data_IF_037994788425
#
_entry.id   IF_037994788425
#
_cell.length_a   1.000
_cell.length_b   1.000
_cell.length_c   1.000
_cell.angle_alpha   90.00
_cell.angle_beta   90.00
_cell.angle_gamma   90.00
#
_symmetry.space_group_name_H-M   'P 1'
#
loop_
_entity.id
_entity.type
_entity.pdbx_description
1 polymer ?
#
# COMPACT_ATOMS: atom_id res chain seq x y z
N UNK A 1 9.91 -10.65 -28.32
CA UNK A 1 9.35 -9.78 -27.08
C UNK A 1 9.45 -10.64 -25.32
N UNK A 2 10.63 -9.82 -24.98
CA UNK A 2 11.51 -10.89 -24.03
C UNK A 2 10.78 -11.07 -23.01
N UNK A 3 10.73 -12.45 -22.76
CA UNK A 3 9.84 -12.82 -21.59
C UNK A 3 10.83 -13.27 -20.23
N UNK A 4 11.89 -12.63 -20.13
CA UNK A 4 12.69 -12.25 -19.42
C UNK A 4 12.84 -11.55 -18.24
N UNK A 5 12.02 -10.44 -18.68
CA UNK A 5 12.07 -9.13 -17.93
C UNK A 5 11.00 -9.52 -17.20
N UNK A 6 9.75 -10.16 -17.35
CA UNK A 6 8.47 -10.34 -16.71
C UNK A 6 8.97 -11.04 -15.03
N UNK A 7 9.33 -11.91 -15.65
CA UNK A 7 10.30 -13.01 -14.47
C UNK A 7 11.15 -12.47 -13.20
N UNK A 8 11.97 -11.52 -13.60
CA UNK A 8 12.40 -10.84 -12.55
C UNK A 8 11.39 -9.87 -11.60
N UNK A 9 10.93 -9.14 -12.71
CA UNK A 9 9.53 -8.49 -11.57
C UNK A 9 8.89 -9.22 -10.26
N UNK A 10 8.70 -9.96 -10.91
CA UNK A 10 7.49 -11.04 -9.95
C UNK A 10 8.29 -11.50 -8.95
N UNK A 11 9.40 -12.20 -8.91
CA UNK A 11 9.84 -12.49 -7.81
C UNK A 11 10.03 -11.26 -6.51
N UNK A 12 10.16 -10.01 -6.99
CA UNK A 12 10.29 -8.56 -5.90
C UNK A 12 8.66 -8.93 -5.43
N UNK A 13 7.38 -9.34 -6.13
CA UNK A 13 6.46 -8.93 -5.65
C UNK A 13 5.90 -10.18 -4.65
N UNK A 14 5.97 -11.28 -5.16
CA UNK A 14 5.99 -12.57 -4.26
C UNK A 14 5.82 -12.47 -3.00
N UNK A 15 6.74 -11.56 -2.21
CA UNK A 15 6.89 -11.79 -0.70
C UNK A 15 5.24 -10.63 -0.53
N UNK A 16 4.84 -9.97 -1.22
CA UNK A 16 4.48 -8.60 -0.54
C UNK A 16 2.76 -8.86 -0.32
N UNK A 17 2.40 -8.41 0.90
CA UNK A 17 1.59 -8.72 1.68
C UNK A 17 0.09 -8.48 0.73
N UNK A 18 -0.99 -9.19 0.77
CA UNK A 18 -2.01 -8.58 0.16
C UNK A 18 -3.15 -8.97 0.87
N UNK A 19 -4.36 -7.70 1.22
CA UNK A 19 -5.14 -8.56 1.83
C UNK A 19 -6.59 -8.37 1.24
N UNK A 20 -7.20 -9.67 1.06
CA UNK A 20 -8.91 -9.85 0.58
C UNK A 20 -9.81 -9.33 1.51
N UNK A 21 -10.80 -8.58 1.58
CA UNK A 21 -11.42 -8.27 2.11
C UNK A 21 -13.16 -8.08 0.79
N UNK A 22 -13.74 -9.44 1.01
CA UNK A 22 -15.27 -9.62 0.22
C UNK A 22 -16.06 -10.76 1.05
N UNK A 23 -17.19 -10.30 1.00
CA UNK A 23 -18.50 -11.05 2.33
C UNK A 23 -18.52 -12.39 1.18
N UNK A 24 -18.72 -12.65 -0.24
CA UNK A 24 -18.89 -13.58 -0.83
C UNK A 24 -17.83 -14.59 -0.55
N UNK A 25 -17.95 -15.47 -0.45
CA UNK A 25 -16.79 -16.89 -0.42
C UNK A 25 -15.80 -17.17 -1.41
N UNK A 26 -17.00 -17.29 -2.46
CA UNK A 26 -16.12 -17.37 -3.80
C UNK A 26 -15.77 -16.42 -4.94
N UNK A 27 -16.21 -15.06 -4.45
CA UNK A 27 -15.12 -14.35 -4.75
C UNK A 27 -13.68 -13.90 -4.19
N UNK A 28 -13.97 -14.31 -2.95
CA UNK A 28 -12.50 -14.18 -2.08
C UNK A 28 -11.24 -15.74 -2.65
N UNK A 29 -12.51 -16.55 -3.18
CA UNK A 29 -11.61 -18.25 -3.84
C UNK A 29 -11.27 -17.98 -4.77
N UNK A 30 -11.96 -16.66 -6.11
CA UNK A 30 -11.01 -16.60 -6.80
C UNK A 30 -10.18 -16.03 -7.12
N UNK A 31 -10.39 -14.69 -6.51
CA UNK A 31 -9.21 -13.90 -6.11
C UNK A 31 -7.49 -14.63 -5.77
N UNK A 32 -8.00 -15.50 -4.61
CA UNK A 32 -6.94 -16.44 -4.39
C UNK A 32 -6.31 -17.54 -5.00
N UNK A 33 -7.02 -17.68 -5.97
CA UNK A 33 -6.21 -18.99 -7.21
C UNK A 33 -5.86 -17.69 -7.94
N UNK A 34 -6.49 -16.86 -8.66
CA UNK A 34 -5.81 -15.43 -9.71
C UNK A 34 -4.36 -15.13 -8.83
N UNK A 35 -3.88 -14.85 -7.61
CA UNK A 35 -3.46 -14.94 -6.94
C UNK A 35 -1.92 -15.98 -6.76
N UNK A 36 -2.34 -16.91 -6.68
CA UNK A 36 -1.51 -18.61 -5.99
C UNK A 36 -0.69 -18.78 -7.59
N UNK A 37 -1.58 -18.54 -8.47
CA UNK A 37 -1.41 -18.92 -9.69
C UNK A 37 -0.12 -17.98 -10.27
N UNK A 38 -0.07 -17.02 -9.73
CA UNK A 38 1.01 -15.30 -10.00
C UNK A 38 2.28 -15.98 -9.04
N UNK A 39 1.94 -16.55 -7.91
CA UNK A 39 3.07 -17.20 -6.90
C UNK A 39 3.16 -15.92 -6.02
N UNK A 40 1.98 -15.44 -5.83
CA UNK A 40 1.82 -14.60 -4.37
C UNK A 40 1.76 -15.50 -3.57
N UNK A 41 2.48 -15.70 -2.64
CA UNK A 41 2.36 -16.47 -1.53
C UNK A 41 2.29 -15.91 -0.11
N UNK A 42 2.13 -14.85 0.30
CA UNK A 42 1.93 -13.71 1.36
C UNK A 42 -0.03 -13.22 1.39
N UNK A 43 -0.85 -13.75 1.21
CA UNK A 43 -2.56 -13.71 1.15
C UNK A 43 -2.91 -14.35 2.11
N UNK A 44 -3.91 -12.86 2.69
CA UNK A 44 -4.55 -13.21 3.67
C UNK A 44 -6.37 -12.71 3.38
N UNK A 45 -6.76 -13.45 3.95
CA UNK A 45 -8.66 -12.92 3.32
C UNK A 45 -9.56 -12.98 4.38
N UNK A 46 -10.29 -11.92 4.80
CA UNK A 46 -11.52 -12.24 5.49
C UNK A 46 -13.19 -11.97 4.51
N UNK A 47 -13.90 -12.74 4.98
CA UNK A 47 -15.41 -12.14 4.91
C UNK A 47 -15.95 -11.69 5.87
N UNK A 48 -15.65 -11.32 6.72
CA UNK A 48 -16.37 -10.07 7.90
C UNK A 48 -15.22 -8.90 7.84
N UNK A 49 -15.91 -7.72 7.28
CA UNK A 49 -15.95 -6.22 7.48
C UNK A 49 -15.30 -5.72 8.35
N UNK A 50 -15.91 -6.24 9.94
CA UNK A 50 -15.34 -5.78 10.93
C UNK A 50 -14.06 -6.09 11.32
N UNK A 51 -13.67 -6.84 11.02
CA UNK A 51 -11.94 -7.99 11.14
C UNK A 51 -10.90 -6.62 10.68
N UNK A 52 -11.26 -5.91 9.44
CA UNK A 52 -9.96 -5.29 8.51
C UNK A 52 -9.35 -4.86 9.15
N UNK A 53 -9.42 -3.83 10.18
CA UNK A 53 -8.62 -2.90 11.08
C UNK A 53 -7.83 -3.59 11.77
N UNK A 54 -8.03 -4.48 12.92
CA UNK A 54 -7.01 -5.63 13.14
C UNK A 54 -6.65 -6.22 12.22
N UNK A 55 -6.95 -6.77 11.05
CA UNK A 55 -5.99 -7.49 10.08
C UNK A 55 -4.86 -6.63 9.40
N UNK A 56 -5.56 -5.64 9.51
CA UNK A 56 -4.46 -4.44 8.71
C UNK A 56 -3.34 -4.00 9.73
N UNK A 57 -3.35 -4.10 10.72
CA UNK A 57 -2.70 -3.60 12.00
C UNK A 57 -1.61 -5.06 12.40
N UNK A 58 -2.20 -6.39 12.28
CA UNK A 58 -1.46 -7.47 12.83
C UNK A 58 -1.08 -7.91 11.33
N UNK A 59 -1.22 -7.98 9.85
CA UNK A 59 -0.58 -8.46 8.59
C UNK A 59 0.27 -7.41 8.11
N UNK A 60 -0.27 -5.97 8.30
CA UNK A 60 0.40 -5.15 7.20
C UNK A 60 0.43 -5.23 6.53
N UNK A 61 -0.18 -5.15 5.56
CA UNK A 61 -0.81 -5.33 3.91
C UNK A 61 0.08 -4.36 3.90
N UNK A 62 0.48 -4.77 2.10
CA UNK A 62 0.94 -3.65 0.93
C UNK A 62 0.16 -3.47 0.45
N UNK A 63 -1.16 -4.38 0.02
CA UNK A 63 -2.62 -4.38 -1.08
C UNK A 63 -3.47 -4.30 -0.38
N UNK A 64 -4.45 -3.45 -0.63
CA UNK A 64 -6.00 -4.48 0.37
C UNK A 64 -7.11 -4.36 -1.33
N UNK A 65 -7.44 -5.77 -1.49
CA UNK A 65 -8.51 -5.90 -2.43
C UNK A 65 -9.88 -5.92 -1.82
N UNK A 66 -10.68 -4.75 -1.89
CA UNK A 66 -11.77 -4.18 -0.95
C UNK A 66 -13.26 -4.51 -1.96
N UNK A 67 -14.00 -5.01 -1.26
CA UNK A 67 -15.58 -4.55 -1.47
C UNK A 67 -16.37 -3.78 -1.16
N UNK A 68 -16.91 -3.06 -1.75
CA UNK A 68 -18.24 -2.15 -1.23
C UNK A 68 -19.32 -2.44 -0.92
N UNK A 69 -19.73 -3.76 -1.34
CA UNK A 69 -20.97 -4.00 -1.06
C UNK A 69 -21.33 -4.81 -0.04
N UNK A 70 -20.43 -4.97 0.99
CA UNK A 70 -20.55 -5.88 1.95
C UNK A 70 -21.70 -5.98 3.33
N UNK A 71 -22.15 -7.20 4.08
CA UNK A 71 -23.14 -7.05 5.14
C UNK A 71 -22.58 -6.26 6.33
N UNK A 72 -23.13 -5.64 7.41
CA UNK A 72 -22.64 -5.04 8.98
C UNK A 72 -21.96 -3.59 8.45
N UNK A 73 -20.62 -3.64 7.95
CA UNK A 73 -20.06 -2.61 7.31
C UNK A 73 -19.44 -2.73 5.71
N UNK A 74 -20.05 -1.50 5.48
CA UNK A 74 -19.76 -1.60 4.02
C UNK A 74 -18.45 -1.03 3.56
N UNK A 75 -17.92 -1.02 2.49
CA UNK A 75 -16.46 -0.84 2.24
C UNK A 75 -16.09 0.49 2.29
N UNK A 76 -17.31 1.52 2.29
CA UNK A 76 -16.95 3.10 2.30
C UNK A 76 -16.68 3.32 3.94
N UNK A 77 -17.12 2.68 5.09
CA UNK A 77 -16.83 2.28 6.18
C UNK A 77 -15.74 1.94 6.48
N UNK A 78 -15.34 0.91 5.93
CA UNK A 78 -13.81 0.12 5.99
C UNK A 78 -12.85 1.26 5.22
N UNK A 79 -12.86 2.24 4.44
CA UNK A 79 -12.20 3.13 4.13
C UNK A 79 -12.01 4.39 4.80
N UNK A 80 -13.13 5.11 5.51
CA UNK A 80 -12.90 5.49 6.11
C UNK A 80 -12.21 5.42 7.66
N UNK A 81 -12.26 4.07 8.17
CA UNK A 81 -11.63 3.61 9.00
C UNK A 81 -10.05 3.61 9.50
N UNK A 82 -9.74 2.70 7.59
CA UNK A 82 -8.49 2.85 7.19
C UNK A 82 -7.97 4.38 7.01
N UNK A 83 -8.27 5.47 6.34
CA UNK A 83 -7.69 6.52 6.56
C UNK A 83 -7.84 7.34 7.64
N UNK A 84 -8.76 7.21 8.46
CA UNK A 84 -7.99 7.79 9.93
C UNK A 84 -7.23 7.25 11.03
N UNK A 85 -6.56 6.10 10.40
CA UNK A 85 -5.57 5.37 10.57
C UNK A 85 -3.75 5.20 9.94
N UNK A 86 -3.93 5.96 8.78
CA UNK A 86 -2.80 6.22 8.05
C UNK A 86 -1.76 6.75 8.81
N UNK A 87 -0.53 5.94 9.38
CA UNK A 87 0.51 6.34 9.24
C UNK A 87 1.11 6.92 7.68
N UNK A 88 2.01 7.78 7.81
CA UNK A 88 2.51 8.63 6.80
C UNK A 88 2.49 7.70 5.35
N UNK A 89 2.74 6.56 5.25
CA UNK A 89 2.99 5.17 4.16
C UNK A 89 1.71 5.08 3.76
N UNK A 90 2.12 5.03 2.19
CA UNK A 90 0.88 4.69 1.22
C UNK A 90 0.31 3.49 1.16
N UNK A 91 -0.71 3.41 1.21
CA UNK A 91 -0.86 1.72 0.80
C UNK A 91 -2.12 2.06 0.15
N UNK A 92 -1.81 1.35 -1.29
CA UNK A 92 -2.68 0.92 -2.00
C UNK A 92 -4.43 0.27 -1.49
N UNK A 93 -5.36 0.62 -1.94
CA UNK A 93 -6.75 0.03 -1.87
C UNK A 93 -7.19 -0.14 -2.97
N UNK A 94 -7.13 -1.45 -3.98
CA UNK A 94 -8.33 -1.60 -4.69
C UNK A 94 -9.97 -1.77 -4.32
N UNK A 95 -10.82 -0.84 -4.90
CA UNK A 95 -11.87 -1.51 -4.97
C UNK A 95 -12.47 -2.18 -5.88
N UNK A 96 -13.14 -3.53 -5.21
CA UNK A 96 -14.06 -4.29 -5.88
C UNK A 96 -15.50 -3.90 -5.95
N UNK A 97 -16.31 -3.59 -6.83
CA UNK A 97 -17.54 -3.07 -7.69
C UNK A 97 -18.37 -3.74 -8.75
N UNK A 98 -19.46 -4.04 -8.61
CA UNK A 98 -20.40 -4.00 -8.92
C UNK A 98 -21.40 -2.67 -9.83
N UNK A 99 -21.04 -1.73 -8.83
CA UNK A 99 -21.86 -0.10 -9.30
C UNK A 99 -21.03 0.15 -9.94
N UNK A 100 -21.73 0.65 -11.31
CA UNK A 100 -20.82 1.38 -12.27
C UNK A 100 -21.04 2.60 -12.53
N UNK A 101 -21.91 3.15 -10.80
CA UNK A 101 -22.32 4.29 -11.04
C UNK A 101 -20.69 5.85 -10.74
N UNK A 102 -20.28 6.29 -10.99
CA UNK A 102 -19.53 7.22 -11.46
C UNK A 102 -19.70 8.44 -9.86
N UNK A 103 -21.14 8.57 -9.06
CA UNK A 103 -21.18 8.88 -7.78
C UNK A 103 -19.96 7.73 -7.05
N UNK A 104 -20.40 6.35 -6.77
CA UNK A 104 -19.83 5.73 -6.18
C UNK A 104 -18.50 5.74 -5.84
N UNK A 105 -17.90 5.86 -7.38
CA UNK A 105 -16.57 5.47 -7.67
C UNK A 105 -16.20 7.08 -6.81
N UNK A 106 -16.56 8.08 -7.32
CA UNK A 106 -15.60 9.43 -7.27
C UNK A 106 -16.07 9.58 -5.14
N UNK A 107 -17.17 8.67 -4.40
CA UNK A 107 -16.79 8.48 -3.08
C UNK A 107 -15.65 7.48 -2.57
N UNK A 108 -15.79 6.28 -3.39
CA UNK A 108 -14.81 5.38 -3.00
C UNK A 108 -12.97 6.53 -2.94
N UNK A 109 -12.93 6.88 -4.09
CA UNK A 109 -11.65 7.36 -4.46
C UNK A 109 -11.71 8.97 -3.34
N UNK A 110 -12.39 9.76 -3.16
CA UNK A 110 -12.79 10.55 -1.61
C UNK A 110 -11.86 10.01 -0.65
N UNK A 111 -12.47 8.73 -0.46
CA UNK A 111 -12.28 7.70 0.80
C UNK A 111 -11.12 7.49 1.42
N UNK A 112 -10.44 7.58 0.14
CA UNK A 112 -8.91 7.22 -0.33
C UNK A 112 -8.85 5.64 -0.87
N UNK A 113 -9.43 5.32 -1.98
CA UNK A 113 -9.36 4.10 -2.61
C UNK A 113 -8.51 4.62 -3.59
N UNK A 114 -7.84 4.19 -4.32
CA UNK A 114 -6.75 4.39 -5.23
C UNK A 114 -6.66 3.32 -6.53
N UNK A 115 -7.34 2.81 -6.80
CA UNK A 115 -7.95 2.41 -7.83
C UNK A 115 -9.67 1.26 -7.59
N UNK A 116 -10.42 1.38 -8.56
CA UNK A 116 -10.90 -0.30 -8.52
C UNK A 116 -11.61 -1.05 -10.01
N UNK A 117 -12.20 -1.42 -9.39
CA UNK A 117 -12.37 -3.00 -10.28
C UNK A 117 -13.63 -3.21 -10.16
N UNK A 118 -14.20 -3.24 -11.86
CA UNK A 118 -15.45 -3.85 -11.86
C UNK A 118 -16.05 -5.34 -11.61
N UNK A 119 -16.67 -5.66 -11.25
CA UNK A 119 -17.72 -6.86 -11.18
C UNK A 119 -18.30 -7.08 -12.65
N UNK A 120 -18.24 -8.56 -13.29
CA UNK A 120 -17.34 -9.27 -13.42
C UNK A 120 -15.70 -9.43 -13.43
N UNK A 121 -15.26 -9.83 -12.21
CA UNK A 121 -13.19 -9.56 -12.70
C UNK A 121 -13.02 -10.51 -13.50
N UNK A 122 -12.40 -9.23 -14.47
CA UNK A 122 -11.64 -10.06 -15.44
C UNK A 122 -9.97 -10.38 -14.65
N UNK A 123 -9.44 -11.70 -15.47
CA UNK A 123 -8.23 -12.13 -14.45
C UNK A 123 -7.25 -11.14 -15.27
N UNK A 124 -6.94 -11.23 -16.10
CA UNK A 124 -5.61 -9.50 -16.63
C UNK A 124 -6.10 -8.75 -16.47
N UNK A 125 -6.70 -8.13 -15.88
CA UNK A 125 -7.06 -6.68 -15.60
C UNK A 125 -6.98 -6.52 -13.93
N UNK A 126 -7.64 -7.55 -13.51
CA UNK A 126 -6.82 -7.71 -12.20
C UNK A 126 -5.44 -7.54 -11.56
N UNK A 127 -4.82 -8.86 -12.28
CA UNK A 127 -3.41 -8.80 -12.36
C UNK A 127 -2.47 -7.73 -12.31
N UNK A 128 -3.11 -7.39 -13.87
CA UNK A 128 -2.25 -5.95 -14.21
C UNK A 128 -2.55 -4.75 -12.72
N UNK A 129 -3.41 -4.41 -12.34
CA UNK A 129 -4.23 -3.69 -11.19
C UNK A 129 -3.37 -3.79 -10.00
N UNK A 130 -3.54 -5.00 -9.72
CA UNK A 130 -2.08 -5.74 -8.80
C UNK A 130 -0.94 -5.30 -8.60
N UNK A 131 -0.57 -5.62 -9.55
CA UNK A 131 1.09 -5.20 -9.80
C UNK A 131 1.80 -4.03 -10.11
N UNK A 132 0.61 -2.68 -10.71
CA UNK A 132 1.12 -1.51 -10.99
C UNK A 132 0.46 -0.75 -9.48
N UNK A 133 0.12 -1.18 -9.01
CA UNK A 133 -0.17 -1.04 -7.19
C UNK A 133 0.95 -1.23 -6.02
N UNK A 134 1.26 -2.75 -6.81
CA UNK A 134 2.40 -3.24 -5.50
C UNK A 134 3.52 -2.06 -6.14
N UNK A 135 3.91 -2.21 -7.36
CA UNK A 135 5.18 -1.55 -7.51
C UNK A 135 5.28 -0.09 -7.65
N UNK A 136 3.86 0.58 -7.12
CA UNK A 136 3.53 1.68 -6.80
C UNK A 136 4.30 1.83 -4.96
N UNK A 137 3.47 0.90 -4.41
CA UNK A 137 3.65 0.81 -3.12
C UNK A 137 5.71 0.44 -2.62
N UNK A 138 5.99 -0.43 -3.33
CA UNK A 138 7.24 -0.57 -3.42
C UNK A 138 8.32 0.78 -3.41
N UNK A 139 7.59 1.59 -4.60
CA UNK A 139 8.84 2.66 -4.53
C UNK A 139 7.98 3.74 -3.89
N UNK A 140 7.46 3.99 -3.15
CA UNK A 140 7.14 4.67 -1.87
C UNK A 140 7.88 4.16 -0.36
N UNK A 141 7.66 3.03 -0.41
CA UNK A 141 8.78 2.30 1.00
C UNK A 141 10.23 2.58 0.96
N UNK A 142 11.06 2.52 -0.64
CA UNK A 142 12.02 2.60 -0.96
C UNK A 142 12.27 4.38 -1.24
N UNK A 143 11.11 5.08 -0.84
CA UNK A 143 11.69 6.60 -0.88
C UNK A 143 11.46 7.09 0.57
N UNK A 144 10.60 5.98 1.20
CA UNK A 144 10.68 6.84 2.97
C UNK A 144 11.82 5.74 3.91
N UNK A 145 12.21 4.76 3.23
CA UNK A 145 13.52 4.11 3.92
C UNK A 145 14.93 5.07 3.50
N UNK A 146 14.89 5.52 2.06
CA UNK A 146 15.75 6.62 1.95
C UNK A 146 16.03 7.91 2.25
N UNK A 147 14.53 8.50 2.57
CA UNK A 147 14.03 9.96 3.61
C UNK A 147 14.88 9.55 4.80
N UNK A 148 14.06 8.03 5.07
CA UNK A 148 14.94 8.46 7.13
C UNK A 148 16.15 7.90 7.18
N UNK A 149 16.65 7.21 5.98
CA UNK A 149 18.11 7.10 6.13
C UNK A 149 19.21 8.73 6.19
N UNK A 150 18.68 9.03 5.46
CA UNK A 150 18.91 10.84 4.98
C UNK A 150 18.80 11.40 6.22
N UNK A 151 17.81 11.29 7.00
CA UNK A 151 17.78 12.17 8.12
C UNK A 151 18.63 11.83 9.15
N UNK A 152 18.76 10.72 9.72
CA UNK A 152 19.84 9.80 10.15
C UNK A 152 21.07 10.34 10.37
N UNK A 153 21.56 10.50 8.80
CA UNK A 153 22.56 11.00 8.50
C UNK A 153 22.88 12.19 9.09
N UNK A 154 22.02 13.27 8.70
CA UNK A 154 21.82 14.84 8.80
C UNK A 154 22.05 14.95 10.13
N UNK A 155 21.64 14.21 11.10
CA UNK A 155 21.15 14.33 12.87
C UNK A 155 22.47 14.02 13.46
N UNK A 156 23.59 12.88 12.83
CA UNK A 156 24.30 12.60 13.29
C UNK A 156 25.88 13.40 12.85
N UNK A 157 25.66 13.98 11.73
CA UNK A 157 26.77 15.03 11.47
C UNK A 157 26.36 16.56 11.96
N UNK A 158 25.24 16.80 12.47
CA UNK A 158 24.43 18.12 12.98
C UNK A 158 25.70 18.40 14.47
N UNK A 159 25.86 17.90 15.17
CA UNK A 159 26.89 18.46 16.43
C UNK A 159 28.54 18.53 15.79
N UNK A 160 29.06 18.12 15.07
CA UNK A 160 30.32 18.24 14.27
C UNK A 160 30.55 19.70 13.70
N UNK A 161 29.26 19.56 12.91
CA UNK A 161 28.82 21.08 12.21
C UNK A 161 29.01 22.15 13.14
N UNK A 162 28.01 22.52 14.09
CA UNK A 162 28.17 22.90 15.44
C UNK A 162 29.69 23.31 15.92
N UNK A 163 30.32 21.79 16.53
CA UNK A 163 31.30 22.35 16.86
C UNK A 163 32.69 22.90 15.93
N UNK A 164 32.54 22.91 14.56
CA UNK A 164 33.25 23.19 13.86
C UNK A 164 33.17 24.73 13.71
N UNK A 165 31.58 25.29 13.76
CA UNK A 165 31.07 26.42 13.54
C UNK A 165 31.66 27.44 14.70
N UNK A 166 31.75 26.74 15.87
CA UNK A 166 31.69 27.30 17.21
C UNK A 166 33.03 27.63 17.25
N UNK A 167 34.01 26.65 16.58
CA UNK A 167 35.43 26.47 16.20
C UNK A 167 36.38 27.71 15.55
N UNK A 168 35.54 28.20 14.46
CA UNK A 168 35.71 28.89 13.61
C UNK A 168 35.13 30.20 14.05
N UNK A 169 33.78 30.54 14.75
CA UNK A 169 33.76 31.78 15.75
C UNK A 169 35.05 32.38 16.64
N UNK A 170 35.50 31.43 16.99
CA UNK A 170 36.07 31.74 18.09
C UNK A 170 37.36 32.24 17.47
N UNK A 171 37.93 31.81 16.67
CA UNK A 171 39.40 32.22 15.91
C UNK A 171 39.04 33.19 15.00
N UNK A 172 38.15 33.53 15.06
CA UNK A 172 37.53 35.17 13.97
C UNK A 172 37.45 36.19 15.34
N UNK A 173 36.39 35.66 16.10
CA UNK A 173 36.81 36.94 17.14
C UNK A 173 38.33 37.30 17.69
N UNK A 174 39.25 36.71 17.84
CA UNK A 174 40.15 36.69 18.28
C UNK A 174 41.24 37.43 17.82
N UNK A 175 40.81 37.83 16.66
CA UNK A 175 41.83 38.63 15.74
C UNK A 175 41.67 40.08 15.50
N UNK A 176 40.99 40.28 16.33
CA UNK A 176 40.31 42.08 16.96
C UNK A 176 40.63 42.73 17.65
#
# INVERSE_FOLDING_TARGET
>A
MNTTTWNADFAAYAKMRILIVDDEPANVALLEDMLSDQSYVQVKSTTDSREVVELCSEFDPDLILLDLFMPHMDGFTVLEALSGNRTEVFLPIIVLTADVNEQTKLRALNLGATDFLNKPLDHIEVLLRIRNMLETRRIHQLLENRRAALEDAIAARAPELRAAQAELGKVLGAGG
#
